data_IF_627297954397
#
_entry.id   IF_627297954397
#
_cell.length_a   1.000
_cell.length_b   1.000
_cell.length_c   1.000
_cell.angle_alpha   90.00
_cell.angle_beta   90.00
_cell.angle_gamma   90.00
#
_symmetry.space_group_name_H-M   'P 1'
#
loop_
_entity.id
_entity.type
_entity.pdbx_description
1 polymer ?
#
# COMPACT_ATOMS: atom_id res chain seq x y z
N UNK A 1 16.03 3.08 7.68
CA UNK A 1 15.85 4.70 7.24
C UNK A 1 14.55 5.09 7.36
N UNK A 2 14.04 6.07 7.49
CA UNK A 2 12.35 6.54 6.99
C UNK A 2 12.65 6.65 6.10
N UNK A 3 10.84 6.87 5.27
CA UNK A 3 10.37 7.52 3.78
C UNK A 3 9.33 8.26 4.29
N UNK A 4 8.94 9.01 3.26
CA UNK A 4 7.83 9.40 2.99
C UNK A 4 6.85 9.04 2.58
N UNK A 5 5.17 8.90 2.95
CA UNK A 5 4.91 8.26 2.27
C UNK A 5 3.16 8.93 1.93
N UNK A 6 2.92 9.09 0.51
CA UNK A 6 1.90 10.00 -0.04
C UNK A 6 1.44 9.43 -0.41
N UNK A 7 0.25 9.40 -0.82
CA UNK A 7 -1.63 9.08 -1.65
C UNK A 7 -1.75 9.94 -2.77
N UNK A 8 -2.29 8.87 -3.57
CA UNK A 8 -2.55 9.02 -4.82
C UNK A 8 -4.33 9.26 -4.76
N UNK A 9 -5.30 10.36 -5.33
CA UNK A 9 -6.47 10.47 -5.21
C UNK A 9 -7.18 9.53 -5.46
N UNK A 10 -6.68 8.25 -5.67
CA UNK A 10 -7.77 7.07 -5.84
C UNK A 10 -7.40 6.64 -4.45
N UNK A 11 -5.96 6.28 -4.40
CA UNK A 11 -5.76 5.86 -2.66
C UNK A 11 -6.68 6.69 -1.45
N UNK A 12 -6.58 7.52 -1.63
CA UNK A 12 -7.52 8.83 -0.39
C UNK A 12 -8.63 8.32 -0.82
N UNK A 13 -9.51 7.90 -1.80
CA UNK A 13 -10.87 7.16 -1.59
C UNK A 13 -11.42 6.15 -1.26
N UNK A 14 -10.27 5.34 -1.34
CA UNK A 14 -9.91 3.95 -0.74
C UNK A 14 -9.71 3.79 0.62
N UNK A 15 -8.57 4.46 0.98
CA UNK A 15 -8.64 4.63 2.40
C UNK A 15 -10.02 5.15 3.05
N UNK A 16 -10.81 6.36 2.34
CA UNK A 16 -12.21 6.53 3.40
C UNK A 16 -12.88 5.27 3.17
N UNK A 17 -13.12 4.64 2.16
CA UNK A 17 -14.24 3.44 1.78
C UNK A 17 -13.59 2.29 2.94
N UNK A 18 -12.34 2.20 2.72
CA UNK A 18 -12.12 1.15 3.34
C UNK A 18 -12.26 1.36 5.15
N UNK A 19 -12.02 2.45 5.66
CA UNK A 19 -12.09 3.03 7.28
C UNK A 19 -14.20 2.36 7.36
N UNK A 20 -14.55 2.95 6.33
CA UNK A 20 -16.27 2.66 6.75
C UNK A 20 -16.50 1.56 6.79
N UNK A 21 -15.54 0.51 5.54
CA UNK A 21 -16.29 -0.65 5.61
C UNK A 21 -16.09 -1.73 7.17
N UNK A 22 -14.62 -1.27 7.62
CA UNK A 22 -14.28 -2.54 8.55
C UNK A 22 -13.41 -1.61 9.87
N UNK A 23 -13.22 -1.37 10.43
CA UNK A 23 -12.24 -0.60 11.47
C UNK A 23 -11.09 -1.95 11.43
N UNK A 24 -10.90 -3.34 11.26
CA UNK A 24 -10.02 -4.33 11.30
C UNK A 24 -9.35 -3.84 10.27
N UNK A 25 -10.09 -3.48 9.19
CA UNK A 25 -9.24 -3.90 7.89
C UNK A 25 -8.75 -2.03 8.22
N UNK A 26 -8.94 -1.15 8.20
CA UNK A 26 -8.31 0.55 8.13
C UNK A 26 -7.10 -0.09 9.29
N UNK A 27 -7.26 -0.54 10.27
CA UNK A 27 -6.37 -1.07 11.32
C UNK A 27 -5.07 -1.53 10.59
N UNK A 28 -4.99 -2.74 9.80
CA UNK A 28 -4.59 -3.75 8.81
C UNK A 28 -3.62 -2.57 7.75
N UNK A 29 -4.08 -1.44 7.48
CA UNK A 29 -3.95 -0.87 6.40
C UNK A 29 -2.64 0.32 7.53
N UNK A 30 -3.19 1.05 7.99
CA UNK A 30 -2.34 1.21 8.73
C UNK A 30 -1.50 0.77 9.32
N UNK A 31 -1.09 -0.36 9.90
CA UNK A 31 0.13 -1.13 10.57
C UNK A 31 0.88 -1.09 9.14
N UNK A 32 0.58 -1.46 7.75
CA UNK A 32 1.63 -1.70 6.21
C UNK A 32 1.61 -0.40 6.17
N UNK A 33 0.77 0.44 5.97
CA UNK A 33 1.63 2.01 5.96
C UNK A 33 2.52 2.58 6.79
N UNK A 34 2.87 2.34 8.16
CA UNK A 34 3.70 2.41 8.64
C UNK A 34 4.92 1.51 9.02
N UNK A 35 4.93 0.48 8.15
CA UNK A 35 6.04 -0.42 7.89
C UNK A 35 6.61 -0.13 6.69
N UNK A 36 5.72 0.40 5.66
CA UNK A 36 6.51 0.88 4.87
C UNK A 36 6.85 2.66 4.96
N UNK A 37 6.55 2.84 5.90
CA UNK A 37 7.40 4.56 6.14
C UNK A 37 8.43 4.07 7.03
N UNK A 38 8.83 3.19 7.61
CA UNK A 38 10.35 2.42 7.84
C UNK A 38 11.00 2.27 6.89
N UNK A 39 10.26 0.80 5.96
CA UNK A 39 11.13 0.27 5.44
C UNK A 39 10.51 -0.52 4.58
N UNK A 40 10.05 0.24 3.22
CA UNK A 40 9.47 -0.30 1.74
C UNK A 40 9.75 -1.81 1.65
N UNK A 41 10.66 -2.12 2.03
CA UNK A 41 11.37 -3.55 1.15
C UNK A 41 11.16 -4.86 2.33
N UNK A 42 10.74 -4.17 3.69
CA UNK A 42 10.84 -5.24 4.95
C UNK A 42 9.95 -6.38 4.18
N UNK A 43 10.39 -7.58 4.71
CA UNK A 43 9.61 -8.73 4.56
C UNK A 43 10.19 -9.94 5.60
N UNK A 44 9.35 -10.40 6.71
CA UNK A 44 7.74 -10.43 6.43
C UNK A 44 7.09 -9.00 6.92
N UNK A 45 6.15 -9.07 6.32
CA UNK A 45 5.13 -9.49 5.52
C UNK A 45 5.41 -9.67 4.12
N UNK A 46 4.92 -10.37 3.31
CA UNK A 46 5.95 -10.17 1.79
C UNK A 46 5.12 -9.10 0.96
N UNK A 47 5.51 -9.00 0.01
CA UNK A 47 5.29 -8.49 -1.26
C UNK A 47 5.33 -8.64 -2.30
N UNK A 48 4.79 -8.82 -3.23
CA UNK A 48 5.24 -9.09 -5.14
C UNK A 48 4.88 -7.91 -5.71
N UNK A 49 6.22 -7.84 -6.70
CA UNK A 49 6.53 -6.45 -7.63
C UNK A 49 5.33 -7.40 -9.32
N UNK A 50 4.39 -5.66 -9.65
CA UNK A 50 3.80 -6.08 -10.31
C UNK A 50 4.17 -6.09 -11.70
N UNK A 51 3.27 -6.54 -12.70
CA UNK A 51 3.37 -6.67 -13.72
C UNK A 51 2.50 -5.62 -14.79
N UNK A 52 2.76 -5.70 -16.47
CA UNK A 52 2.25 -5.21 -17.21
C UNK A 52 1.74 -3.91 -16.87
N UNK A 53 0.42 -3.37 -17.12
CA UNK A 53 0.46 -2.02 -16.83
C UNK A 53 0.84 -1.14 -15.23
N UNK A 54 1.05 -2.25 -14.12
CA UNK A 54 1.45 -1.37 -13.36
C UNK A 54 2.95 -2.19 -12.58
N UNK A 55 3.54 -2.45 -13.18
CA UNK A 55 5.14 -2.37 -13.33
C UNK A 55 6.04 -1.37 -13.27
N UNK A 56 6.63 -1.38 -11.77
CA UNK A 56 7.49 -0.27 -10.96
C UNK A 56 6.23 -0.45 -9.85
N UNK A 57 5.01 -0.94 -9.58
CA UNK A 57 4.25 -1.07 -8.74
C UNK A 57 4.44 -2.35 -7.84
N UNK A 58 4.00 -2.48 -6.19
CA UNK A 58 4.37 -3.46 -5.63
C UNK A 58 2.88 -3.66 -4.86
N UNK A 59 2.85 -4.99 -4.63
CA UNK A 59 1.47 -5.12 -3.47
C UNK A 59 1.61 -5.88 -2.46
N UNK A 60 1.04 -5.92 -1.27
CA UNK A 60 1.23 -6.26 -0.14
C UNK A 60 -0.70 -6.32 0.40
N UNK A 61 -0.61 -7.65 0.93
CA UNK A 61 -1.83 -8.24 1.17
C UNK A 61 -2.54 -7.34 2.55
N UNK A 62 -3.82 -6.58 2.20
CA UNK A 62 -4.36 -6.23 3.27
C UNK A 62 -5.22 -7.49 4.26
N UNK A 63 -6.06 -8.05 3.36
CA UNK A 63 -6.73 -9.51 3.43
C UNK A 63 -6.46 -10.35 2.43
N UNK A 64 -7.69 -10.95 2.57
CA UNK A 64 -8.07 -11.76 1.71
C UNK A 64 -8.05 -11.23 0.16
N UNK A 65 -9.29 -10.34 0.68
CA UNK A 65 -9.76 -9.42 -1.12
C UNK A 65 -9.30 -8.19 -1.37
N UNK A 66 -8.24 -7.53 -0.17
CA UNK A 66 -7.72 -5.72 -0.47
C UNK A 66 -6.42 -6.08 -0.34
N UNK A 67 -5.85 -5.42 -1.45
CA UNK A 67 -4.19 -5.29 -1.39
C UNK A 67 -3.78 -3.62 -0.95
N UNK A 68 -2.84 -3.35 -0.91
CA UNK A 68 -2.17 -2.09 -0.40
C UNK A 68 -1.47 -2.07 -1.96
N UNK A 69 -1.68 -1.40 -3.07
CA UNK A 69 -0.35 -1.00 -3.90
C UNK A 69 0.30 0.07 -3.81
N UNK A 70 1.39 0.09 -4.42
CA UNK A 70 2.71 1.22 -3.53
C UNK A 70 3.57 1.38 -4.91
N UNK A 71 4.01 2.17 -5.20
CA UNK A 71 5.45 2.41 -5.45
C UNK A 71 6.65 2.92 -4.71
N UNK A 72 7.94 2.78 -4.88
CA UNK A 72 8.95 3.29 -3.77
C UNK A 72 9.90 4.15 -5.09
N UNK A 73 10.06 5.60 -4.67
CA UNK A 73 11.23 6.41 -5.35
C UNK A 73 12.39 6.56 -4.31
N UNK A 74 13.38 4.98 -4.63
CA UNK A 74 14.31 5.31 -3.39
C UNK A 74 14.78 6.29 -2.93
N UNK A 75 15.40 6.74 -4.40
CA UNK A 75 16.18 8.19 -4.04
C UNK A 75 15.64 9.25 -3.45
N UNK A 76 14.39 9.63 -3.43
CA UNK A 76 13.98 10.28 -2.81
C UNK A 76 12.94 10.21 -1.54
N UNK A 77 13.24 8.83 -1.19
CA UNK A 77 12.78 7.94 0.67
C UNK A 77 11.25 8.40 0.46
N UNK A 78 10.09 8.05 -0.98
CA UNK A 78 9.29 8.58 -1.11
C UNK A 78 8.51 7.13 -1.15
N UNK A 79 7.47 6.78 -0.76
CA UNK A 79 6.67 5.80 -1.21
C UNK A 79 5.36 5.83 -1.64
N UNK A 80 4.95 6.10 -2.84
CA UNK A 80 3.47 6.36 -3.03
C UNK A 80 1.94 5.17 -3.09
N UNK A 81 1.39 5.74 -2.21
CA UNK A 81 0.47 4.85 -2.36
C UNK A 81 -0.94 4.84 -2.89
N UNK A 82 -0.98 4.10 -4.09
CA UNK A 82 -1.64 4.03 -5.19
C UNK A 82 -3.25 3.40 -4.85
N UNK A 83 -3.13 2.16 -4.55
CA UNK A 83 -4.39 1.72 -4.28
C UNK A 83 -4.88 0.94 -2.97
N UNK A 84 -5.62 1.20 -2.41
CA UNK A 84 -6.09 0.49 -1.13
C UNK A 84 -7.36 -0.68 -1.12
N UNK A 85 -7.65 -0.52 -1.73
CA UNK A 85 -9.39 -1.14 -1.81
C UNK A 85 -9.78 -2.16 -2.67
N UNK A 86 -8.97 -2.46 -3.18
CA UNK A 86 -8.85 -3.29 -4.53
C UNK A 86 -8.55 -4.43 -4.93
N UNK A 87 -8.63 -5.12 -5.82
CA UNK A 87 -8.14 -6.79 -5.31
C UNK A 87 -8.12 -6.89 -7.32
N UNK A 88 -6.53 -7.60 -7.59
CA UNK A 88 -6.01 -7.54 -8.89
C UNK A 88 -6.74 -8.80 -9.16
N UNK A 89 -7.49 -9.26 -10.03
CA UNK A 89 -7.40 -10.69 -10.94
C UNK A 89 -6.80 -10.72 -11.66
#
# INVERSE_FOLDING_TARGET
MSSRVVFSRQAQKDARKLASASPTLKQRAQELIDLLAEDPWRSPPPFEALVGDLRGAYSRRINIQHRLVYSVEADQQLVKVLRLWSHYD
#
